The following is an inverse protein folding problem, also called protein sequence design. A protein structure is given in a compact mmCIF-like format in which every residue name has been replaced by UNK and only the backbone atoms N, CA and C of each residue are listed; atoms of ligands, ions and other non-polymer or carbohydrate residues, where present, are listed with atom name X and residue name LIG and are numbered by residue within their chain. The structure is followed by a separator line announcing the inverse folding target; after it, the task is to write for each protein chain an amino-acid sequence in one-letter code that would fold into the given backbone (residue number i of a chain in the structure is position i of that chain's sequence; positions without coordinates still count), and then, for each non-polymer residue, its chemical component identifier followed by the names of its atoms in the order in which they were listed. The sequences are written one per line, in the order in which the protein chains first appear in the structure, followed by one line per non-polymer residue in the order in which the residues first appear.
data_IF_203791586068
#
_entry.id   IF_203791586068
#
_cell.length_a   1.000
_cell.length_b   1.000
_cell.length_c   1.000
_cell.angle_alpha   90.00
_cell.angle_beta   90.00
_cell.angle_gamma   90.00
#
_symmetry.space_group_name_H-M   'P 1'
#
loop_
_entity.id
_entity.type
_entity.pdbx_description
1 polymer ?
#
# COMPACT_ATOMS: atom_id res chain seq x y z
N UNK A 1 -26.76 18.20 15.20
CA UNK A 1 -26.09 17.77 13.59
C UNK A 1 -24.82 17.06 14.21
N UNK A 2 -24.03 17.04 15.05
CA UNK A 2 -22.68 16.02 14.62
C UNK A 2 -22.60 14.57 15.18
N UNK A 3 -24.15 14.02 16.18
CA UNK A 3 -24.37 12.71 16.40
C UNK A 3 -24.81 12.10 14.88
N UNK A 4 -25.23 12.89 14.17
CA UNK A 4 -25.79 12.08 12.90
C UNK A 4 -24.77 12.35 11.73
N UNK A 5 -23.89 13.06 12.26
CA UNK A 5 -22.88 13.20 10.94
C UNK A 5 -21.70 12.14 11.47
N UNK A 6 -21.10 12.24 12.84
CA UNK A 6 -20.20 10.70 13.27
C UNK A 6 -20.87 9.52 13.04
N UNK A 7 -22.22 9.40 13.25
CA UNK A 7 -22.71 7.98 12.97
C UNK A 7 -22.96 8.04 11.09
N UNK A 8 -22.98 8.83 10.31
CA UNK A 8 -22.55 8.74 9.07
C UNK A 8 -21.19 7.88 8.54
N UNK A 9 -20.28 9.23 9.29
CA UNK A 9 -18.74 9.24 8.62
C UNK A 9 -18.38 7.49 9.41
N UNK A 10 -18.65 7.09 10.52
CA UNK A 10 -18.49 5.48 11.37
C UNK A 10 -18.97 4.40 10.43
N UNK A 11 -20.28 4.63 9.36
CA UNK A 11 -20.63 3.70 8.20
C UNK A 11 -19.81 3.92 7.35
N UNK A 12 -19.05 5.39 6.90
CA UNK A 12 -18.55 5.41 5.85
C UNK A 12 -16.93 4.49 5.92
N UNK A 13 -16.26 4.93 7.16
CA UNK A 13 -15.28 3.98 8.17
C UNK A 13 -15.27 2.50 7.56
N UNK A 14 -15.95 2.06 8.16
CA UNK A 14 -16.56 0.72 8.20
C UNK A 14 -16.32 -0.27 6.49
N UNK A 15 -17.32 0.80 5.70
CA UNK A 15 -17.32 0.24 4.57
C UNK A 15 -15.87 0.73 3.60
N UNK A 16 -15.02 2.03 4.09
CA UNK A 16 -14.11 2.15 3.23
C UNK A 16 -12.94 1.11 2.50
N UNK A 17 -12.66 0.11 3.36
CA UNK A 17 -11.93 -0.62 3.10
C UNK A 17 -12.37 -1.95 2.20
N UNK A 18 -13.65 -2.16 2.64
CA UNK A 18 -14.19 -2.94 1.17
C UNK A 18 -14.24 -1.93 0.19
N UNK A 19 -15.05 -1.12 0.15
CA UNK A 19 -15.27 -0.09 -1.59
C UNK A 19 -14.03 0.08 -2.18
N UNK A 20 -12.89 0.26 -1.76
CA UNK A 20 -12.24 0.83 -2.14
C UNK A 20 -11.24 -0.23 -2.86
N UNK A 21 -11.05 -1.48 -2.02
CA UNK A 21 -10.24 -2.44 -2.86
C UNK A 21 -11.24 -3.34 -3.66
N UNK A 22 -12.33 -3.39 -3.81
CA UNK A 22 -13.68 -4.18 -4.38
C UNK A 22 -13.57 -3.64 -5.48
N UNK A 23 -14.65 -2.39 -5.26
CA UNK A 23 -15.29 -1.43 -6.19
C UNK A 23 -14.14 -0.99 -7.38
N UNK A 24 -14.73 -0.44 -8.10
CA UNK A 24 -13.69 0.11 -9.90
C UNK A 24 -13.52 1.48 -8.63
N UNK A 25 -15.07 2.24 -8.53
CA UNK A 25 -15.01 3.64 -8.46
C UNK A 25 -14.96 3.91 -6.62
N UNK A 26 -14.18 2.60 -6.09
CA UNK A 26 -14.33 2.92 -4.56
C UNK A 26 -13.74 4.02 -3.70
N UNK A 27 -12.83 4.29 -4.62
CA UNK A 27 -12.43 6.22 -4.40
C UNK A 27 -13.21 7.05 -3.76
N UNK A 28 -14.31 6.96 -4.47
CA UNK A 28 -15.22 8.01 -4.40
C UNK A 28 -15.88 8.18 -2.64
N UNK A 29 -15.99 6.99 -1.97
CA UNK A 29 -16.16 7.00 -0.79
C UNK A 29 -15.30 7.94 0.28
N UNK A 30 -13.79 7.87 0.01
CA UNK A 30 -13.12 9.17 0.37
C UNK A 30 -12.88 10.36 0.40
N UNK A 31 -13.69 10.63 -1.22
CA UNK A 31 -14.26 12.11 -1.73
C UNK A 31 -15.57 12.56 -0.33
N UNK A 32 -16.95 11.58 -0.06
CA UNK A 32 -17.76 12.06 0.76
C UNK A 32 -17.28 12.11 2.23
N UNK A 33 -15.57 11.50 2.27
CA UNK A 33 -15.72 11.03 3.96
C UNK A 33 -14.83 12.52 3.78
N UNK A 34 -14.18 13.13 3.07
CA UNK A 34 -13.13 14.38 2.75
C UNK A 34 -14.46 15.47 3.08
N UNK A 35 -15.31 15.46 2.19
CA UNK A 35 -16.03 16.51 2.49
C UNK A 35 -17.38 16.72 3.52
N UNK A 36 -17.42 15.49 4.00
CA UNK A 36 -18.23 15.07 5.60
C UNK A 36 -17.26 15.90 6.89
N UNK A 37 -16.06 15.66 6.24
CA UNK A 37 -14.85 15.94 7.56
C UNK A 37 -14.83 17.25 7.47
N UNK A 38 -14.70 18.02 6.09
CA UNK A 38 -14.49 19.53 6.24
C UNK A 38 -15.55 20.67 6.73
N UNK A 39 -16.78 19.33 6.06
CA UNK A 39 -18.09 20.68 6.75
C UNK A 39 -18.09 20.55 9.02
N UNK A 40 -17.66 18.96 9.13
CA UNK A 40 -17.49 18.85 10.68
C UNK A 40 -16.70 19.63 11.04
N UNK A 41 -14.98 20.13 10.78
CA UNK A 41 -14.10 21.35 11.27
C UNK A 41 -14.52 22.33 11.05
N UNK A 42 -15.22 22.83 9.73
CA UNK A 42 -15.61 24.20 9.97
C UNK A 42 -16.82 24.63 11.11
N UNK A 43 -17.53 23.58 11.65
CA UNK A 43 -18.60 23.64 12.81
C UNK A 43 -17.83 22.98 14.15
N UNK A 44 -16.93 23.13 13.89
CA UNK A 44 -16.19 22.56 15.62
C UNK A 44 -15.57 24.00 16.22
N UNK A 45 -16.14 24.16 17.47
CA UNK A 45 -15.64 24.87 18.38
C UNK A 45 -14.12 24.51 19.10
N UNK A 46 -13.81 23.77 18.49
CA UNK A 46 -12.02 23.35 19.32
C UNK A 46 -11.40 24.28 18.67
N UNK A 47 -10.16 24.04 19.71
CA UNK A 47 -8.79 25.41 19.83
C UNK A 47 -8.31 23.17 18.86
N UNK A 48 -7.35 23.98 17.62
CA UNK A 48 -6.22 22.63 16.78
C UNK A 48 -5.58 22.90 17.99
N UNK A 49 -5.60 21.83 18.80
CA UNK A 49 -4.27 21.22 19.62
C UNK A 49 -3.06 20.78 18.81
N UNK A 50 -1.91 21.58 19.70
CA UNK A 50 -0.64 21.30 18.57
C UNK A 50 -0.30 20.22 18.18
N UNK A 51 -0.13 20.15 16.78
CA UNK A 51 0.84 19.28 16.87
C UNK A 51 1.89 18.76 16.85
N UNK A 52 1.91 17.21 17.43
CA UNK A 52 3.65 16.97 17.40
C UNK A 52 4.25 16.78 16.53
N UNK A 53 5.61 16.33 16.99
CA UNK A 53 6.41 16.70 15.49
C UNK A 53 6.40 15.61 14.82
N UNK A 54 5.99 14.16 14.93
CA UNK A 54 5.15 13.33 13.52
C UNK A 54 4.36 13.38 12.75
N UNK A 55 3.32 14.44 13.39
CA UNK A 55 2.44 14.76 13.08
C UNK A 55 2.64 16.15 11.97
N UNK A 56 3.73 17.15 12.37
CA UNK A 56 4.61 17.98 11.36
C UNK A 56 5.17 17.17 10.31
N UNK A 57 5.61 16.19 10.81
CA UNK A 57 6.86 15.49 9.28
C UNK A 57 5.72 15.14 8.10
N UNK A 58 4.48 14.07 9.05
CA UNK A 58 3.65 13.93 8.13
C UNK A 58 2.88 14.85 7.24
N UNK A 59 2.55 15.42 7.87
CA UNK A 59 1.69 17.03 6.72
C UNK A 59 2.99 17.36 6.37
N UNK A 60 4.35 18.06 6.13
CA UNK A 60 5.61 18.45 5.43
C UNK A 60 5.71 17.51 4.42
N UNK A 61 5.74 16.23 4.82
CA UNK A 61 5.70 15.16 3.65
C UNK A 61 4.76 15.06 2.11
N UNK A 62 3.57 14.93 2.97
CA UNK A 62 2.42 15.20 2.38
C UNK A 62 2.70 16.41 0.96
N UNK A 63 2.78 17.55 1.98
CA UNK A 63 2.60 18.73 0.97
C UNK A 63 3.93 18.91 -0.03
N UNK A 64 4.96 18.53 0.70
CA UNK A 64 6.11 18.01 -0.24
C UNK A 64 6.03 17.34 -1.72
N UNK A 65 5.86 16.05 -1.06
CA UNK A 65 5.66 15.34 -2.52
C UNK A 65 4.78 16.14 -3.24
N UNK A 66 2.94 16.89 -3.00
CA UNK A 66 2.26 17.98 -4.10
C UNK A 66 3.47 18.46 -4.24
N UNK A 67 4.18 19.48 -3.72
CA UNK A 67 4.86 20.87 -4.33
C UNK A 67 5.92 20.24 -5.30
N UNK A 68 6.85 18.70 -5.47
CA UNK A 68 7.36 18.66 -5.96
C UNK A 68 6.78 18.02 -7.34
N UNK A 69 5.71 17.84 -7.36
CA UNK A 69 4.93 17.58 -8.68
C UNK A 69 4.72 18.45 -9.51
N UNK A 70 4.14 19.73 -8.41
CA UNK A 70 3.89 21.05 -8.81
C UNK A 70 4.81 21.49 -9.37
N UNK A 71 6.13 21.18 -9.32
CA UNK A 71 7.43 22.06 -10.10
C UNK A 71 7.54 21.59 -11.01
N UNK A 72 7.62 20.03 -11.31
CA UNK A 72 7.69 19.58 -12.35
C UNK A 72 6.44 19.94 -13.84
N UNK A 73 5.49 20.16 -13.32
CA UNK A 73 4.29 20.20 -14.03
C UNK A 73 4.38 21.98 -14.67
N UNK A 74 5.32 22.63 -13.76
CA UNK A 74 5.13 23.90 -14.05
C UNK A 74 6.49 24.15 -15.39
N UNK A 75 7.81 22.99 -14.80
CA UNK A 75 8.67 23.36 -15.81
C UNK A 75 8.88 22.86 -16.56
N UNK A 76 7.50 21.22 -17.23
CA UNK A 76 7.86 20.80 -18.27
C UNK A 76 6.41 21.21 -19.32
N UNK A 77 5.90 22.38 -18.84
CA UNK A 77 4.28 22.12 -19.46
C UNK A 77 3.18 21.12 -19.44
N UNK A 78 3.22 20.63 -18.36
CA UNK A 78 2.60 19.53 -17.79
C UNK A 78 1.07 19.75 -17.42
N UNK A 79 -0.01 18.92 -17.52
CA UNK A 79 -1.23 19.38 -17.44
C UNK A 79 -1.49 19.18 -16.12
N UNK A 80 -2.98 20.01 -15.97
CA UNK A 80 -3.40 20.11 -14.20
C UNK A 80 -3.99 18.45 -14.12
N UNK A 81 -4.19 17.79 -14.63
CA UNK A 81 -4.74 16.39 -14.90
C UNK A 81 -3.15 15.68 -13.51
N UNK A 82 -2.28 15.84 -14.19
CA UNK A 82 -1.20 15.02 -13.43
C UNK A 82 -0.66 15.56 -12.03
N UNK A 83 -1.76 16.65 -12.05
CA UNK A 83 -1.46 16.76 -10.26
C UNK A 83 -2.85 15.98 -9.47
N UNK A 84 -3.21 15.31 -10.04
CA UNK A 84 -4.28 14.84 -9.56
C UNK A 84 -4.24 13.41 -8.55
N UNK A 85 -2.81 12.86 -8.48
CA UNK A 85 -2.36 11.70 -7.60
C UNK A 85 -1.45 12.35 -6.64
N UNK A 86 -1.20 13.35 -6.76
CA UNK A 86 -0.13 13.96 -5.66
C UNK A 86 -1.10 15.26 -4.51
N UNK A 87 -2.49 15.71 -5.53
CA UNK A 87 -3.34 16.57 -4.85
C UNK A 87 -3.84 15.80 -3.67
N UNK A 88 -3.98 14.31 -3.77
CA UNK A 88 -4.78 13.41 -2.78
C UNK A 88 -4.05 13.41 -1.57
N UNK A 89 -2.69 13.46 -1.19
CA UNK A 89 -2.00 13.60 -0.04
C UNK A 89 -2.23 15.01 0.66
N UNK A 90 -2.97 15.59 -0.19
CA UNK A 90 -3.23 17.31 0.64
C UNK A 90 -5.28 17.04 0.85
N UNK A 91 -5.34 16.41 0.40
CA UNK A 91 -6.90 16.30 0.06
C UNK A 91 -7.42 15.08 1.21
N UNK A 92 -6.68 14.34 1.61
CA UNK A 92 -6.82 13.50 2.85
C UNK A 92 -6.49 14.23 4.09
N UNK A 93 -5.64 15.38 4.08
CA UNK A 93 -5.31 16.27 5.54
C UNK A 93 -6.89 16.61 6.30
N UNK A 94 -7.94 16.74 5.87
CA UNK A 94 -9.07 17.31 6.95
C UNK A 94 -9.61 15.81 7.17
N UNK A 95 -9.18 14.94 6.76
CA UNK A 95 -9.69 13.03 7.58
C UNK A 95 -8.84 13.05 8.81
N UNK A 96 -7.46 13.57 8.24
CA UNK A 96 -6.35 13.09 9.38
C UNK A 96 -7.47 14.10 10.93
N UNK A 97 -7.39 15.19 10.50
CA UNK A 97 -7.71 16.61 11.40
C UNK A 97 -9.43 16.19 12.23
N UNK A 98 -10.16 15.69 11.71
CA UNK A 98 -11.47 15.33 11.79
C UNK A 98 -10.81 14.38 12.80
N UNK A 99 -10.62 13.22 12.55
CA UNK A 99 -10.89 11.49 13.35
C UNK A 99 -9.57 12.04 14.46
N UNK A 100 -8.61 13.00 14.45
CA UNK A 100 -8.03 13.67 15.79
C UNK A 100 -8.98 13.99 16.78
N UNK A 101 -10.53 14.65 16.18
CA UNK A 101 -10.94 15.14 17.41
C UNK A 101 -12.52 14.69 17.54
N UNK A 102 -12.73 13.03 16.70
CA UNK A 102 -13.90 12.35 16.77
C UNK A 102 -13.72 11.62 17.74
N UNK A 103 -14.70 11.05 18.22
CA UNK A 103 -14.83 9.63 19.38
C UNK A 103 -15.45 8.20 18.42
N UNK A 104 -15.02 8.22 17.20
CA UNK A 104 -15.49 7.17 16.51
C UNK A 104 -14.44 5.74 16.81
N UNK A 105 -14.81 4.93 17.13
CA UNK A 105 -14.43 3.68 17.32
C UNK A 105 -13.49 3.39 16.71
N UNK A 106 -12.00 3.26 17.03
CA UNK A 106 -11.14 2.92 15.93
C UNK A 106 -11.70 1.18 15.49
N UNK A 107 -12.35 0.60 16.17
CA UNK A 107 -12.62 -1.38 15.86
C UNK A 107 -13.95 -1.26 14.52
N UNK A 108 -14.26 0.04 13.79
CA UNK A 108 -14.91 -0.12 12.89
C UNK A 108 -14.02 -0.40 11.51
N UNK A 109 -13.15 0.96 11.55
CA UNK A 109 -12.42 0.60 10.55
C UNK A 109 -11.46 -0.97 10.12
N UNK A 110 -10.96 -1.90 11.26
CA UNK A 110 -10.72 -2.99 11.65
C UNK A 110 -11.84 -4.01 11.21
N UNK A 111 -12.63 -3.68 10.83
CA UNK A 111 -13.98 -4.24 10.51
C UNK A 111 -14.33 -4.51 9.43
N UNK A 112 -13.93 -3.50 8.90
CA UNK A 112 -13.92 -3.11 7.55
C UNK A 112 -12.96 -4.14 7.00
N UNK A 113 -11.88 -4.28 7.58
CA UNK A 113 -10.75 -5.09 7.02
C UNK A 113 -11.02 -6.68 7.52
N UNK A 114 -11.73 -7.19 7.84
CA UNK A 114 -12.02 -8.27 8.43
C UNK A 114 -13.18 -8.50 7.23
N UNK A 115 -13.95 -7.76 7.38
CA UNK A 115 -15.31 -7.92 5.67
C UNK A 115 -14.19 -7.82 4.66
N UNK A 116 -13.51 -6.92 4.31
CA UNK A 116 -13.02 -7.22 3.07
C UNK A 116 -11.94 -8.68 2.82
N UNK A 117 -11.00 -9.08 3.99
CA UNK A 117 -11.00 -10.26 3.90
C UNK A 117 -11.93 -11.78 3.58
N UNK A 118 -13.17 -11.51 3.98
CA UNK A 118 -14.39 -12.18 3.85
C UNK A 118 -14.59 -12.03 2.12
N UNK A 119 -14.86 -11.06 1.64
CA UNK A 119 -15.36 -10.41 0.37
C UNK A 119 -14.09 -11.05 -0.10
N UNK A 120 -12.74 -11.16 -0.12
CA UNK A 120 -12.15 -11.25 -1.27
C UNK A 120 -11.79 -12.82 -1.22
N UNK A 121 -12.52 -13.91 0.06
CA UNK A 121 -12.39 -15.48 -0.14
C UNK A 121 -13.73 -15.74 -0.95
N UNK A 122 -14.60 -15.00 -0.92
CA UNK A 122 -15.71 -15.39 -1.64
C UNK A 122 -15.57 -15.00 -3.17
N UNK A 123 -14.89 -13.82 -3.34
CA UNK A 123 -14.29 -13.93 -4.80
C UNK A 123 -13.57 -14.78 -5.53
N UNK A 124 -12.21 -15.59 -4.38
CA UNK A 124 -11.66 -16.15 -5.40
C UNK A 124 -11.13 -17.24 -4.87
N UNK A 125 -12.17 -17.80 -3.54
CA UNK A 125 -12.71 -19.15 -3.60
C UNK A 125 -13.05 -19.85 -3.90
N UNK A 126 -13.94 -19.01 -3.82
CA UNK A 126 -15.84 -19.70 -4.12
C UNK A 126 -16.12 -20.01 -5.73
N UNK A 127 -15.28 -19.14 -6.78
CA UNK A 127 -15.36 -19.84 -7.76
C UNK A 127 -14.60 -20.99 -8.24
N UNK A 128 -13.48 -21.31 -7.64
CA UNK A 128 -13.05 -22.28 -7.72
C UNK A 128 -13.20 -23.93 -7.30
N UNK A 129 -14.53 -23.51 -6.26
CA UNK A 129 -14.85 -24.97 -5.52
C UNK A 129 -16.37 -25.05 -6.32
N UNK A 130 -17.02 -24.25 -7.00
CA UNK A 130 -18.47 -24.18 -7.31
C UNK A 130 -18.36 -23.90 -8.83
N UNK A 131 -17.63 -23.33 -9.30
CA UNK A 131 -17.60 -23.00 -10.91
C UNK A 131 -17.68 -22.19 -11.15
N UNK A 132 -18.20 -21.18 -10.65
CA UNK A 132 -19.61 -20.12 -10.75
C UNK A 132 -18.27 -19.17 -11.08
N UNK A 133 -19.04 -17.93 -12.58
CA UNK A 133 -17.93 -17.27 -13.15
C UNK A 133 -18.78 -16.33 -12.51
N UNK A 134 -18.22 -14.76 -12.28
CA UNK A 134 -18.26 -13.55 -11.52
C UNK A 134 -18.49 -12.71 -12.46
N UNK A 135 -19.18 -12.20 -13.10
CA UNK A 135 -18.67 -11.86 -14.73
C UNK A 135 -17.33 -9.87 -14.06
N UNK A 136 -18.22 -9.68 -13.40
CA UNK A 136 -17.84 -8.21 -12.94
C UNK A 136 -16.24 -8.10 -12.16
N UNK A 137 -16.08 -9.56 -11.81
CA UNK A 137 -14.61 -9.59 -11.58
C UNK A 137 -13.62 -9.82 -12.60
N UNK A 138 -13.91 -10.18 -13.63
CA UNK A 138 -12.79 -10.17 -15.16
C UNK A 138 -12.58 -8.39 -15.30
N UNK A 139 -13.49 -7.95 -15.03
CA UNK A 139 -13.18 -6.71 -15.27
C UNK A 139 -11.82 -5.57 -14.29
N UNK A 140 -11.82 -6.28 -13.19
CA UNK A 140 -10.75 -6.35 -12.10
C UNK A 140 -9.79 -6.31 -12.25
N UNK A 141 -8.75 -6.60 -13.54
CA UNK A 141 -7.84 -7.34 -13.92
C UNK A 141 -6.54 -6.25 -13.50
N UNK A 142 -6.19 -5.63 -12.57
CA UNK A 142 -5.78 -5.04 -11.96
C UNK A 142 -5.32 -6.29 -10.67
N UNK A 143 -4.31 -7.20 -11.28
CA UNK A 143 -4.03 -8.08 -10.27
C UNK A 143 -3.41 -8.26 -9.32
N UNK A 144 -2.37 -6.80 -9.95
CA UNK A 144 -1.43 -6.45 -8.28
C UNK A 144 -1.59 -5.53 -7.55
N UNK A 145 -2.80 -4.79 -7.82
CA UNK A 145 -3.63 -4.15 -6.39
C UNK A 145 -4.48 -4.80 -6.02
N UNK A 146 -5.05 -5.84 -6.83
CA UNK A 146 -5.97 -7.11 -6.02
C UNK A 146 -5.07 -7.92 -4.86
N UNK A 147 -3.74 -8.64 -5.26
CA UNK A 147 -2.75 -8.98 -4.83
C UNK A 147 -2.09 -8.06 -3.45
N UNK A 148 -2.08 -6.73 -3.90
CA UNK A 148 -1.32 -6.60 -2.78
C UNK A 148 -2.47 -5.91 -0.96
N UNK A 149 -3.17 -5.71 -1.89
CA UNK A 149 -4.46 -5.58 -0.79
C UNK A 149 -5.21 -6.63 0.01
N UNK A 150 -5.11 -7.96 -0.62
CA UNK A 150 -5.23 -9.02 0.37
C UNK A 150 -4.06 -9.56 0.68
N UNK A 151 -2.70 -9.18 0.81
CA UNK A 151 -1.85 -9.25 1.60
C UNK A 151 -1.98 -8.75 2.36
N UNK A 152 -1.80 -7.29 2.47
CA UNK A 152 -2.01 -6.39 3.54
C UNK A 152 -2.92 -6.99 4.56
N UNK A 153 -4.12 -7.02 3.87
CA UNK A 153 -5.08 -7.27 5.08
C UNK A 153 -5.53 -8.72 5.88
N UNK A 154 -4.79 -9.71 4.64
CA UNK A 154 -4.87 -10.91 5.69
C UNK A 154 -3.55 -11.00 6.50
N UNK A 155 -2.09 -10.19 6.52
CA UNK A 155 -0.96 -10.16 7.40
C UNK A 155 -1.65 -9.28 9.01
N UNK A 156 -2.41 -8.14 8.17
CA UNK A 156 -2.78 -7.15 9.77
C UNK A 156 -4.08 -7.99 10.54
N UNK A 157 -4.90 -8.90 9.72
CA UNK A 157 -5.25 -9.63 10.94
C UNK A 157 -4.68 -10.98 11.78
N UNK A 158 -3.96 -11.73 10.73
CA UNK A 158 -3.30 -12.47 11.54
C UNK A 158 -2.13 -11.86 12.56
N UNK A 159 -1.28 -10.87 12.40
CA UNK A 159 -0.93 -10.27 13.56
C UNK A 159 -1.30 -9.23 14.70
N UNK A 160 -3.16 -9.37 14.45
CA UNK A 160 -4.04 -8.82 15.84
C UNK A 160 -4.32 -10.08 16.42
N UNK A 161 -3.76 -11.42 16.22
CA UNK A 161 -4.04 -12.58 17.32
C UNK A 161 -3.21 -12.09 18.90
N UNK A 162 -4.21 -12.49 19.71
CA UNK A 162 -3.13 -12.57 20.82
C UNK A 162 -3.90 -13.05 21.90
N UNK A 163 -2.73 -13.13 23.26
CA UNK A 163 -3.03 -14.00 24.07
C UNK A 163 -4.15 -13.42 25.27
N UNK A 164 -4.14 -12.23 25.01
CA UNK A 164 -5.73 -11.44 25.92
C UNK A 164 -6.89 -11.84 25.11
N UNK A 165 -6.88 -12.13 23.78
CA UNK A 165 -8.10 -12.61 23.15
C UNK A 165 -8.88 -13.83 23.61
N UNK A 166 -10.26 -14.64 23.46
CA UNK A 166 -10.39 -15.28 23.51
C UNK A 166 -10.13 -15.84 22.02
N UNK A 167 -10.23 -17.55 22.95
CA UNK A 167 -9.66 -18.55 21.58
C UNK A 167 -10.75 -18.20 20.42
N UNK A 168 -12.18 -18.38 20.45
CA UNK A 168 -12.97 -18.17 19.43
C UNK A 168 -12.36 -17.26 18.70
N UNK A 169 -12.25 -15.93 19.17
CA UNK A 169 -11.83 -14.63 18.50
C UNK A 169 -10.42 -14.86 17.63
N UNK A 170 -9.46 -15.38 18.40
CA UNK A 170 -8.27 -16.13 17.51
C UNK A 170 -8.79 -16.85 16.53
N UNK A 171 -9.18 -17.63 16.38
CA UNK A 171 -9.29 -18.92 15.42
C UNK A 171 -9.75 -18.18 14.45
N UNK A 172 -11.04 -17.41 14.92
CA UNK A 172 -11.41 -16.08 13.46
C UNK A 172 -10.82 -15.66 13.03
N UNK A 173 -9.64 -15.16 13.72
CA UNK A 173 -8.29 -13.82 12.94
C UNK A 173 -7.77 -15.06 12.46
N UNK A 174 -7.46 -16.32 12.67
CA UNK A 174 -6.62 -16.87 11.80
C UNK A 174 -7.03 -17.49 11.01
N UNK A 175 -8.46 -17.82 10.69
CA UNK A 175 -9.25 -18.10 9.73
C UNK A 175 -9.22 -17.06 8.63
N UNK A 176 -9.71 -15.84 8.52
CA UNK A 176 -9.94 -14.26 8.37
C UNK A 176 -8.58 -13.93 7.55
N UNK A 177 -7.26 -14.22 8.34
CA UNK A 177 -6.12 -13.63 8.39
C UNK A 177 -5.32 -14.46 7.09
N UNK A 178 -5.63 -15.88 7.02
CA UNK A 178 -5.37 -16.85 6.45
C UNK A 178 -6.04 -16.74 4.98
N UNK A 179 -7.27 -16.45 4.60
CA UNK A 179 -8.40 -16.41 3.12
C UNK A 179 -7.52 -14.79 2.88
N UNK A 180 -6.89 -14.23 3.54
CA UNK A 180 -6.76 -12.55 2.64
C UNK A 180 -4.81 -13.47 2.36
N UNK A 181 -3.88 -14.19 3.15
CA UNK A 181 -2.97 -14.97 2.27
C UNK A 181 -2.99 -15.57 1.52
N UNK A 182 -3.96 -16.64 1.45
CA UNK A 182 -4.20 -17.49 0.08
C UNK A 182 -4.71 -16.40 -0.86
N UNK A 183 -5.82 -15.62 -0.72
CA UNK A 183 -5.98 -15.07 -2.04
C UNK A 183 -4.78 -14.48 -2.75
N UNK A 184 -3.74 -13.75 -2.18
CA UNK A 184 -2.49 -12.95 -2.16
C UNK A 184 -1.80 -14.28 -3.07
N UNK A 185 -1.52 -15.48 -2.34
CA UNK A 185 -0.65 -16.28 -3.41
C UNK A 185 -1.57 -16.84 -4.64
N UNK A 186 -3.10 -17.62 -4.58
CA UNK A 186 -3.48 -17.65 -5.85
C UNK A 186 -3.43 -16.77 -6.79
N UNK A 187 -3.48 -15.59 -6.67
CA UNK A 187 -3.26 -14.63 -7.44
C UNK A 187 -1.72 -14.36 -7.92
N UNK A 188 -0.74 -14.53 -7.54
CA UNK A 188 0.57 -14.73 -8.13
C UNK A 188 0.95 -13.45 -8.29
N UNK A 189 0.84 -12.51 -7.72
CA UNK A 189 1.84 -11.29 -7.69
C UNK A 189 3.42 -11.36 -7.06
N UNK A 190 4.42 -11.66 -7.97
CA UNK A 190 5.70 -11.99 -7.36
C UNK A 190 6.58 -10.70 -6.63
N UNK A 191 5.61 -9.52 -6.65
CA UNK A 191 6.45 -8.44 -6.46
C UNK A 191 5.71 -8.67 -4.61
N UNK A 192 4.90 -8.43 -4.80
CA UNK A 192 3.54 -8.81 -3.42
C UNK A 192 4.62 -9.61 -2.35
N UNK A 193 4.70 -11.10 -2.94
CA UNK A 193 5.69 -11.93 -1.91
C UNK A 193 6.86 -11.05 -1.75
N UNK A 194 7.63 -10.47 -2.34
CA UNK A 194 9.05 -9.68 -1.77
C UNK A 194 8.26 -8.85 -0.81
N UNK A 195 7.19 -7.71 -0.92
CA UNK A 195 7.00 -7.06 -0.18
C UNK A 195 6.26 -8.29 1.40
N UNK A 196 5.95 -9.04 1.13
CA UNK A 196 5.66 -9.84 1.86
C UNK A 196 6.33 -9.88 3.33
N UNK A 197 7.13 -10.64 3.41
CA UNK A 197 8.54 -11.74 3.47
C UNK A 197 9.06 -10.17 4.76
N UNK A 198 9.67 -9.40 4.58
CA UNK A 198 9.86 -8.15 5.16
C UNK A 198 9.00 -7.92 6.08
N UNK A 199 7.78 -7.04 5.77
CA UNK A 199 6.93 -6.59 6.35
C UNK A 199 6.60 -7.30 7.32
N UNK A 200 6.42 -9.04 6.82
CA UNK A 200 6.04 -9.94 8.02
C UNK A 200 7.09 -9.91 9.25
N UNK A 201 8.68 -10.08 8.56
CA UNK A 201 9.37 -10.08 9.93
C UNK A 201 9.77 -8.54 10.66
N UNK A 202 8.95 -7.65 9.99
CA UNK A 202 9.34 -6.43 10.76
C UNK A 202 7.97 -6.44 11.69
N UNK A 203 6.91 -6.83 11.27
CA UNK A 203 5.98 -7.05 12.35
C UNK A 203 5.97 -8.19 13.74
N UNK A 204 6.85 -9.29 13.07
CA UNK A 204 7.71 -10.14 14.21
C UNK A 204 8.29 -9.29 15.13
N UNK A 205 9.20 -8.37 14.34
CA UNK A 205 10.11 -7.78 15.71
C UNK A 205 9.58 -6.39 16.24
N UNK A 206 8.39 -5.29 15.65
CA UNK A 206 7.82 -4.15 16.43
C UNK A 206 6.80 -4.32 17.15
N UNK A 207 6.10 -6.09 16.65
CA UNK A 207 4.81 -5.85 17.64
C UNK A 207 5.06 -6.52 18.50
N UNK A 208 5.04 -6.27 19.95
CA UNK A 208 5.32 -6.28 21.19
C UNK A 208 4.34 -8.00 21.78
N UNK A 209 2.97 -7.18 21.24
CA UNK A 209 1.76 -8.17 21.86
C UNK A 209 1.50 -9.17 20.93
N UNK A 210 2.17 -9.64 20.41
CA UNK A 210 2.06 -10.66 19.18
C UNK A 210 2.04 -12.25 19.72
N UNK A 211 3.06 -12.63 20.06
CA UNK A 211 3.71 -13.33 20.53
C UNK A 211 5.22 -13.29 21.83
N UNK A 212 5.53 -14.08 22.59
CA UNK A 212 6.57 -13.70 23.31
C UNK A 212 8.12 -14.46 22.34
N UNK A 213 9.32 -14.45 23.52
CA UNK A 213 10.09 -14.57 22.28
C UNK A 213 10.70 -16.18 21.43
N UNK A 214 10.27 -16.92 22.47
CA UNK A 214 9.95 -18.34 22.31
C UNK A 214 9.20 -18.79 20.84
N UNK A 215 7.49 -18.24 20.84
CA UNK A 215 7.18 -18.50 20.16
C UNK A 215 7.33 -17.77 18.70
N UNK A 216 7.35 -16.77 18.74
CA UNK A 216 8.37 -16.21 17.65
C UNK A 216 9.27 -16.85 17.12
N UNK A 217 10.53 -17.48 17.69
CA UNK A 217 11.38 -18.36 17.31
C UNK A 217 10.93 -19.37 16.65
N UNK A 218 9.60 -19.99 17.37
CA UNK A 218 9.01 -21.30 16.95
C UNK A 218 8.61 -20.63 15.51
N UNK A 219 7.61 -20.05 15.41
CA UNK A 219 7.16 -19.40 14.22
C UNK A 219 8.05 -19.27 13.36
N UNK A 220 8.96 -18.56 13.43
CA UNK A 220 10.05 -18.28 12.53
C UNK A 220 10.74 -19.45 11.80
N UNK A 221 10.99 -20.31 12.48
CA UNK A 221 11.45 -21.37 12.26
C UNK A 221 10.57 -22.08 11.35
N UNK A 222 9.36 -22.38 12.07
CA UNK A 222 8.33 -23.45 10.96
C UNK A 222 8.16 -22.65 9.68
N UNK A 223 7.99 -21.39 9.81
CA UNK A 223 7.94 -20.72 8.18
C UNK A 223 9.19 -21.42 7.26
N UNK A 224 10.15 -20.88 7.92
CA UNK A 224 11.86 -21.09 7.10
C UNK A 224 11.42 -22.69 6.63
N UNK A 225 11.55 -23.36 7.49
CA UNK A 225 11.52 -24.73 7.41
C UNK A 225 9.94 -25.44 6.33
N UNK A 226 9.31 -24.70 6.20
CA UNK A 226 7.33 -24.96 5.38
C UNK A 226 8.32 -24.35 4.02
N UNK A 227 8.98 -23.01 4.37
CA UNK A 227 9.18 -22.69 2.95
C UNK A 227 10.35 -23.43 2.33
N UNK A 228 11.30 -23.97 2.99
CA UNK A 228 12.22 -24.62 2.45
C UNK A 228 11.21 -26.04 1.82
N UNK A 229 11.03 -26.87 2.89
CA UNK A 229 10.45 -28.36 2.42
C UNK A 229 9.27 -27.68 0.98
N UNK A 230 9.00 -26.49 0.82
CA UNK A 230 7.98 -25.97 -0.41
C UNK A 230 9.25 -26.26 -1.89
N UNK A 231 10.14 -26.16 -1.53
CA UNK A 231 11.13 -26.00 -2.42
C UNK A 231 11.70 -28.07 -2.58
N UNK A 232 11.29 -28.70 -2.46
CA UNK A 232 11.45 -29.97 -2.00
C UNK A 232 10.35 -30.68 -2.79
N UNK A 233 9.35 -30.54 -2.53
CA UNK A 233 8.25 -30.77 -3.16
C UNK A 233 8.21 -31.41 -4.83
N UNK A 234 7.99 -32.34 -5.24
CA UNK A 234 8.12 -32.90 -6.49
C UNK A 234 7.18 -31.65 -7.43
N UNK A 235 7.83 -31.38 -8.77
CA UNK A 235 6.71 -30.68 -9.56
C UNK A 235 6.48 -29.32 -8.29
N UNK A 236 6.87 -28.55 -7.96
CA UNK A 236 6.71 -27.65 -7.05
C UNK A 236 6.62 -26.30 -8.02
N UNK A 237 5.58 -25.92 -7.36
CA UNK A 237 5.16 -24.39 -9.12
C UNK A 237 5.92 -23.41 -8.26
N UNK A 238 6.55 -23.21 -6.79
CA UNK A 238 7.52 -21.98 -6.01
C UNK A 238 9.00 -22.55 -6.76
N UNK A 239 9.76 -23.83 -7.22
CA UNK A 239 10.78 -24.30 -7.75
C UNK A 239 10.72 -23.85 -9.45
N UNK A 240 9.22 -24.25 -9.86
CA UNK A 240 9.56 -23.78 -11.57
C UNK A 240 9.45 -22.05 -11.60
N UNK A 241 8.97 -21.04 -10.56
CA UNK A 241 8.23 -19.98 -10.81
C UNK A 241 10.46 -19.43 -10.56
N UNK A 242 11.05 -19.97 -9.58
CA UNK A 242 12.17 -19.62 -9.20
C UNK A 242 13.27 -19.46 -10.58
N UNK A 243 13.21 -20.94 -10.87
CA UNK A 243 13.59 -21.35 -12.21
C UNK A 243 13.55 -20.72 -13.36
N UNK A 244 12.01 -19.92 -13.95
CA UNK A 244 11.67 -19.49 -14.94
C UNK A 244 11.88 -17.69 -14.54
N UNK A 245 12.47 -17.26 -13.60
CA UNK A 245 12.69 -15.91 -13.07
C UNK A 245 14.53 -15.95 -13.33
N UNK A 246 15.04 -17.37 -13.22
CA UNK A 246 16.08 -17.13 -13.07
C UNK A 246 16.71 -17.18 -14.70
N UNK A 247 16.03 -17.61 -15.33
CA UNK A 247 16.43 -17.95 -16.96
C UNK A 247 16.04 -17.21 -17.68
N UNK A 248 14.97 -16.03 -16.89
CA UNK A 248 14.41 -14.99 -17.60
C UNK A 248 15.68 -13.66 -17.84
N UNK A 249 16.23 -13.93 -16.38
CA UNK A 249 17.30 -12.88 -15.91
C UNK A 249 18.52 -13.48 -17.22
N UNK A 250 18.92 -14.54 -16.72
CA UNK A 250 20.35 -15.36 -17.51
C UNK A 250 19.94 -14.96 -19.16
N UNK A 251 19.16 -15.35 -19.84
CA UNK A 251 18.53 -14.77 -20.91
C UNK A 251 18.97 -13.07 -21.40
N UNK A 252 18.04 -12.68 -20.60
CA UNK A 252 18.41 -10.80 -20.98
C UNK A 252 19.76 -10.81 -20.63
N UNK A 253 20.85 -10.89 -19.38
CA UNK A 253 21.98 -11.10 -19.62
C UNK A 253 22.55 -11.61 -21.05
N UNK A 254 22.32 -12.78 -21.25
CA UNK A 254 23.35 -13.21 -22.66
C UNK A 254 22.56 -12.76 -23.82
N UNK A 255 21.90 -12.43 -23.77
CA UNK A 255 21.04 -12.52 -25.33
C UNK A 255 20.53 -11.09 -25.81
N UNK A 256 20.22 -10.64 -24.53
CA UNK A 256 19.23 -9.15 -24.45
C UNK A 256 17.30 -9.39 -24.78
N UNK A 257 17.00 -10.59 -24.03
CA UNK A 257 15.55 -10.94 -24.36
C UNK A 257 14.84 -10.31 -23.46
N UNK A 258 14.49 -8.92 -23.88
CA UNK A 258 13.49 -8.22 -23.22
C UNK A 258 11.81 -8.65 -23.23
N UNK A 259 11.97 -9.90 -23.88
CA UNK A 259 10.33 -10.57 -24.21
C UNK A 259 9.68 -10.46 -22.99
N UNK A 260 10.31 -11.10 -22.23
CA UNK A 260 10.14 -12.10 -20.87
C UNK A 260 9.47 -10.75 -19.71
N UNK A 261 8.58 -11.75 -18.76
CA UNK A 261 8.40 -10.54 -17.67
C UNK A 261 9.20 -9.94 -16.87
N UNK A 262 10.39 -10.60 -16.79
CA UNK A 262 11.50 -9.90 -15.30
C UNK A 262 12.48 -9.02 -16.97
N UNK A 263 12.56 -9.53 -18.24
CA UNK A 263 13.81 -8.77 -19.12
C UNK A 263 12.82 -7.59 -19.47
N UNK A 264 11.58 -7.90 -19.53
CA UNK A 264 10.77 -6.59 -19.59
C UNK A 264 10.73 -5.42 -18.70
N UNK A 265 11.36 -6.00 -17.36
CA UNK A 265 11.24 -5.19 -16.34
C UNK A 265 13.04 -4.62 -16.52
N UNK A 266 14.02 -5.20 -16.45
CA UNK A 266 15.16 -5.24 -16.40
C UNK A 266 15.15 -3.81 -17.45
N UNK A 267 14.98 -3.97 -18.77
CA UNK A 267 15.47 -3.18 -20.01
C UNK A 267 14.55 -1.93 -19.52
N UNK A 268 13.16 -1.56 -19.16
CA UNK A 268 12.61 -0.50 -18.55
C UNK A 268 13.64 0.54 -17.30
N UNK A 269 14.02 -0.60 -16.42
CA UNK A 269 14.75 -0.23 -15.61
C UNK A 269 16.23 0.87 -16.23
N UNK A 270 16.72 -0.13 -17.46
CA UNK A 270 18.06 0.18 -18.15
C UNK A 270 17.22 1.80 -18.80
N UNK A 271 16.22 1.54 -19.12
CA UNK A 271 15.20 2.97 -19.75
C UNK A 271 15.97 4.27 -18.72
N UNK A 272 14.93 4.15 -17.28
CA UNK A 272 15.07 4.79 -16.29
C UNK A 272 16.31 5.23 -16.25
N UNK A 273 17.39 4.56 -15.88
CA UNK A 273 18.78 4.77 -15.66
C UNK A 273 19.44 5.82 -16.85
N UNK A 274 19.17 5.46 -17.99
CA UNK A 274 20.13 6.43 -18.92
C UNK A 274 18.93 7.43 -19.03
N UNK A 275 17.43 7.77 -19.10
CA UNK A 275 17.15 8.92 -18.73
C UNK A 275 17.45 9.71 -17.44
N UNK A 276 17.68 9.02 -16.25
CA UNK A 276 17.81 9.72 -14.79
C UNK A 276 19.32 10.01 -15.27
N UNK A 277 20.37 9.70 -15.77
CA UNK A 277 21.48 10.25 -15.79
C UNK A 277 21.50 11.48 -17.23
N UNK A 278 20.88 11.66 -17.97
CA UNK A 278 20.68 12.53 -18.62
C UNK A 278 20.25 13.69 -17.84
N UNK A 279 18.78 13.52 -16.91
CA UNK A 279 18.03 14.33 -16.30
C UNK A 279 18.21 14.25 -14.49
N UNK A 280 19.32 14.20 -14.36
CA UNK A 280 19.46 13.59 -12.36
C UNK A 280 18.73 14.90 -11.61
N UNK A 281 18.38 16.49 -11.90
CA UNK A 281 17.95 17.03 -11.17
C UNK A 281 15.99 17.35 -10.82
N UNK A 282 16.06 17.36 -12.09
CA UNK A 282 14.33 17.93 -12.21
C UNK A 282 14.09 16.84 -13.13
N UNK A 283 14.75 15.97 -13.99
CA UNK A 283 13.71 14.71 -14.04
C UNK A 283 13.35 15.43 -15.88
N UNK A 284 12.32 14.70 -16.54
CA UNK A 284 11.83 14.81 -17.61
C UNK A 284 10.37 15.57 -17.83
N UNK A 285 9.84 15.43 -16.49
CA UNK A 285 8.59 15.57 -16.25
C UNK A 285 7.54 14.53 -16.65
N UNK A 286 6.33 14.76 -16.29
CA UNK A 286 5.07 13.73 -15.92
C UNK A 286 5.10 13.46 -17.58
N UNK A 287 4.63 12.42 -17.69
CA UNK A 287 3.93 11.64 -19.17
C UNK A 287 4.93 11.48 -19.93
N UNK A 288 6.08 12.17 -19.63
CA UNK A 288 6.97 12.11 -20.74
C UNK A 288 8.26 10.65 -20.75
N UNK A 289 7.93 9.60 -19.56
CA UNK A 289 8.85 8.54 -19.66
C UNK A 289 8.88 7.77 -21.18
N UNK A 290 7.61 7.63 -22.00
CA UNK A 290 6.87 7.21 -23.30
C UNK A 290 7.70 7.92 -24.10
N UNK A 291 7.98 9.28 -24.26
CA UNK A 291 8.33 9.74 -25.72
C UNK A 291 10.08 9.71 -25.20
N UNK A 292 10.41 9.94 -24.17
CA UNK A 292 12.14 9.21 -24.18
C UNK A 292 12.47 7.72 -24.43
N UNK A 293 11.60 6.97 -23.97
CA UNK A 293 12.04 5.63 -24.49
C UNK A 293 11.77 5.56 -25.58
N UNK A 294 10.89 6.26 -26.35
CA UNK A 294 11.00 5.87 -27.78
C UNK A 294 12.06 6.45 -28.35
N UNK A 295 12.78 7.65 -27.83
CA UNK A 295 13.83 8.29 -28.51
C UNK A 295 14.83 7.08 -28.05
N UNK A 296 15.61 6.62 -27.24
CA UNK A 296 16.24 5.99 -26.45
C UNK A 296 15.65 4.14 -27.28
N UNK A 297 14.98 4.12 -27.85
CA UNK A 297 14.94 2.63 -28.74
C UNK A 297 15.22 2.95 -30.45
N UNK A 298 14.75 4.32 -30.83
CA UNK A 298 15.37 4.44 -31.93
C UNK A 298 16.47 5.07 -32.39
N UNK A 299 17.42 5.40 -31.18
CA UNK A 299 19.03 5.21 -31.04
C UNK A 299 19.51 3.90 -30.59
N UNK A 300 18.90 2.82 -30.91
CA UNK A 300 19.49 1.26 -30.44
C UNK A 300 19.98 1.46 -28.93
N UNK A 301 19.93 2.46 -27.91
CA UNK A 301 20.22 2.08 -27.16
C UNK A 301 19.42 1.20 -25.84
N UNK A 302 18.62 0.73 -26.38
CA UNK A 302 17.57 -0.24 -25.59
C UNK A 302 16.81 -0.98 -26.45
N UNK A 303 16.00 -2.19 -26.70
CA UNK A 303 15.07 -2.98 -26.86
C UNK A 303 13.81 -1.95 -27.19
N UNK A 304 13.31 -2.71 -28.37
CA UNK A 304 12.32 -2.37 -29.12
C UNK A 304 10.65 -3.18 -28.17
N UNK A 305 11.51 -4.26 -27.96
CA UNK A 305 10.41 -5.43 -27.20
C UNK A 305 9.57 -4.68 -25.96
N UNK A 306 9.78 -3.32 -24.68
CA UNK A 306 9.50 -2.76 -24.00
C UNK A 306 8.25 -1.57 -24.83
N UNK A 307 8.57 -1.47 -26.08
CA UNK A 307 7.71 -0.21 -26.90
C UNK A 307 6.31 -0.03 -26.25
N UNK A 308 5.67 -0.73 -25.76
CA UNK A 308 4.21 -0.90 -25.45
C UNK A 308 4.20 -0.22 -24.02
N UNK A 309 5.06 -0.40 -23.32
CA UNK A 309 5.11 -0.24 -21.64
C UNK A 309 5.07 1.59 -21.58
N UNK A 310 4.56 1.83 -20.86
CA UNK A 310 4.32 3.97 -20.32
C UNK A 310 5.46 4.15 -19.23
N UNK A 311 5.61 3.11 -18.34
CA UNK A 311 6.13 3.73 -17.30
C UNK A 311 7.37 2.71 -17.21
N UNK A 312 8.04 3.34 -16.08
CA UNK A 312 9.44 2.28 -15.58
C UNK A 312 9.43 0.99 -14.67
N UNK A 313 7.54 0.56 -13.94
CA UNK A 313 7.64 -0.16 -13.03
C UNK A 313 8.21 -0.43 -12.18
N UNK A 314 8.31 0.68 -11.67
CA UNK A 314 9.01 0.98 -10.13
C UNK A 314 8.67 2.08 -10.01
N UNK A 315 8.11 2.48 -8.32
CA UNK A 315 7.81 3.73 -7.92
C UNK A 315 8.81 4.48 -7.73
N UNK A 316 10.38 4.41 -7.01
CA UNK A 316 11.14 5.34 -7.25
C UNK A 316 11.80 5.16 -8.51
N UNK A 317 11.83 4.43 -9.47
CA UNK A 317 12.10 5.17 -10.69
C UNK A 317 11.48 6.23 -11.67
N UNK A 318 10.08 5.79 -11.43
CA UNK A 318 9.18 6.60 -11.84
C UNK A 318 9.34 7.73 -11.54
N UNK A 319 9.11 8.36 -10.16
CA UNK A 319 9.29 9.71 -9.22
C UNK A 319 10.70 10.38 -9.95
N UNK A 320 11.72 9.46 -9.95
CA UNK A 320 13.11 9.87 -10.06
C UNK A 320 12.90 10.59 -11.56
N UNK A 321 12.46 9.63 -12.72
CA UNK A 321 12.54 9.58 -14.15
C UNK A 321 11.52 11.03 -14.16
N UNK A 322 10.65 11.46 -13.62
CA UNK A 322 9.37 12.42 -13.81
C UNK A 322 10.01 13.44 -12.86
N UNK A 323 10.53 13.69 -11.85
CA UNK A 323 11.03 14.64 -10.98
C UNK A 323 12.35 15.05 -10.42
N UNK A 324 13.05 14.15 -10.87
CA UNK A 324 14.54 14.00 -10.77
C UNK A 324 14.75 14.01 -9.23
N UNK A 325 15.91 14.61 -8.80
CA UNK A 325 16.03 13.86 -6.99
C UNK A 325 14.92 14.75 -6.36
N UNK A 326 13.81 15.46 -6.71
CA UNK A 326 13.37 16.08 -5.87
C UNK A 326 12.33 15.03 -5.84
N UNK A 327 11.69 14.35 -6.52
CA UNK A 327 10.55 13.29 -6.83
C UNK A 327 11.06 12.09 -6.04
N UNK A 328 12.67 12.07 -5.63
CA UNK A 328 12.95 10.79 -5.18
C UNK A 328 12.75 11.15 -4.15
N UNK A 329 13.53 12.50 -3.59
CA UNK A 329 13.04 13.01 -1.94
C UNK A 329 11.97 13.09 -1.41
N UNK A 330 11.00 13.44 -1.75
CA UNK A 330 9.82 13.71 -1.64
C UNK A 330 9.06 12.32 -1.21
N UNK A 331 9.36 11.12 -2.01
CA UNK A 331 8.67 9.87 -2.02
C UNK A 331 9.13 9.38 -0.68
N UNK A 332 10.41 9.32 -0.86
CA UNK A 332 10.95 8.93 0.53
C UNK A 332 10.72 9.51 1.67
N UNK A 333 10.46 10.79 1.57
CA UNK A 333 9.68 11.50 2.54
C UNK A 333 8.11 11.03 3.29
N UNK A 334 7.10 11.04 2.06
CA UNK A 334 6.28 10.37 2.50
C UNK A 334 6.01 9.19 2.96
N UNK A 335 7.10 8.11 2.37
CA UNK A 335 7.15 6.56 2.70
C UNK A 335 8.19 6.89 4.62
N UNK A 336 8.70 7.15 4.48
CA UNK A 336 9.74 7.67 5.65
C UNK A 336 8.74 8.06 7.09
N UNK A 337 7.89 9.08 6.47
CA UNK A 337 7.09 9.67 7.29
C UNK A 337 6.22 9.32 8.36
N UNK A 338 5.16 8.29 7.31
CA UNK A 338 4.42 7.28 7.76
C UNK A 338 4.77 5.93 8.54
N UNK A 339 5.89 5.10 7.91
CA UNK A 339 6.37 4.04 8.72
C UNK A 339 7.34 4.10 10.05
N UNK A 340 8.05 5.17 9.86
CA UNK A 340 8.54 5.48 11.38
C UNK A 340 7.51 5.84 12.55
N UNK A 341 6.33 6.31 11.92
CA UNK A 341 5.04 6.67 12.98
C UNK A 341 5.06 5.68 13.25
N UNK A 342 4.40 4.58 11.79
CA UNK A 342 3.64 3.73 12.56
C UNK A 342 4.38 2.67 13.14
N UNK A 343 5.76 2.61 13.19
CA UNK A 343 6.66 1.66 14.11
C UNK A 343 6.70 2.20 15.61
N UNK A 344 6.59 3.89 15.48
CA UNK A 344 6.53 4.39 16.88
C UNK A 344 5.06 3.99 17.63
N UNK A 345 3.55 4.19 16.97
CA UNK A 345 2.69 3.75 16.94
C UNK A 345 2.90 1.95 17.86
N UNK A 346 3.02 1.26 16.79
CA UNK A 346 3.46 0.03 17.29
C UNK A 346 3.58 -0.47 18.77
N UNK A 347 5.04 0.30 18.88
CA UNK A 347 5.58 0.28 20.21
C UNK A 347 4.73 0.67 21.28
N UNK A 348 4.01 1.61 21.40
CA UNK A 348 2.94 2.03 22.57
C UNK A 348 2.16 0.90 23.13
N UNK A 349 1.96 1.15 24.17
CA UNK A 349 1.38 0.42 25.17
C UNK A 349 -0.40 0.67 24.94
N UNK A 350 -0.52 0.44 24.26
CA UNK A 350 -2.53 0.57 23.93
C UNK A 350 -3.27 -0.39 24.15
N UNK A 351 -4.39 0.05 23.79
CA UNK A 351 -5.60 -0.39 24.31
C UNK A 351 -5.80 -1.41 22.79
N UNK A 352 -6.23 -3.09 22.45
CA UNK A 352 -6.90 -3.84 21.99
C UNK A 352 -6.97 -3.54 20.62
N UNK A 353 -8.43 -2.62 20.86
CA UNK A 353 -8.53 -1.86 19.67
C UNK A 353 -8.16 -1.04 18.67
N UNK A 354 -7.05 -0.09 19.19
CA UNK A 354 -6.10 0.76 18.70
C UNK A 354 -5.15 0.05 17.91
N UNK A 355 -4.06 -1.27 18.73
CA UNK A 355 -3.77 -2.09 18.25
C UNK A 355 -3.66 -2.86 16.97
N UNK A 356 -4.70 -3.12 16.77
CA UNK A 356 -5.75 -3.33 15.55
C UNK A 356 -5.61 -2.59 14.17
N UNK A 357 -5.78 -1.39 14.06
CA UNK A 357 -5.96 -0.24 13.53
C UNK A 357 -3.81 -0.02 13.23
N UNK A 358 -2.92 -0.06 13.99
CA UNK A 358 -2.17 0.47 14.26
C UNK A 358 -0.99 -0.88 13.47
N UNK A 359 -1.29 -2.00 13.41
CA UNK A 359 -1.08 -2.99 12.86
C UNK A 359 -1.37 -2.97 11.60
N UNK A 360 -2.70 -2.39 11.25
CA UNK A 360 -3.15 -2.62 9.55
C UNK A 360 -2.18 -1.07 8.94
N UNK A 361 -2.16 -0.03 9.78
CA UNK A 361 -1.69 1.06 9.56
C UNK A 361 0.38 0.63 9.06
N UNK A 362 1.17 0.14 10.19
CA UNK A 362 2.16 -0.35 10.10
C UNK A 362 2.27 -1.62 8.68
N UNK A 363 1.12 -2.14 8.53
CA UNK A 363 1.31 -3.20 6.89
C UNK A 363 1.48 -2.45 5.72
N UNK A 364 0.14 -1.53 6.03
CA UNK A 364 -0.15 -0.60 4.67
C UNK A 364 1.21 0.19 4.63
N UNK A 365 2.09 0.91 5.38
CA UNK A 365 3.37 1.48 4.73
C UNK A 365 4.45 0.86 4.73
N UNK A 366 4.44 -0.51 5.30
CA UNK A 366 5.78 -1.45 4.93
C UNK A 366 6.00 -2.21 3.85
N UNK A 367 4.45 -2.34 3.32
CA UNK A 367 4.42 -3.34 2.00
C UNK A 367 4.71 -2.06 0.86
N UNK A 368 4.06 -0.37 1.32
CA UNK A 368 4.10 0.27 -0.26
C UNK A 368 5.78 0.75 -0.12
N UNK A 369 6.46 0.74 0.84
CA UNK A 369 7.96 0.34 0.60
C UNK A 369 8.17 -0.64 -0.31
N UNK A 370 8.15 -1.62 0.11
CA UNK A 370 8.92 -2.86 -0.34
C UNK A 370 8.00 -2.88 -2.03
N UNK A 371 6.74 -3.16 -1.39
CA UNK A 371 6.23 -3.41 -3.58
C UNK A 371 6.47 -2.06 -4.20
N UNK A 372 7.22 -0.64 -4.34
CA UNK A 372 7.33 0.18 -4.64
C UNK A 372 8.72 0.36 -5.50
N UNK A 373 9.71 -0.80 -5.29
CA UNK A 373 10.85 -1.35 -5.83
C UNK A 373 10.26 -1.81 -7.35
N UNK A 374 9.32 -2.92 -7.36
CA UNK A 374 8.62 -3.50 -8.51
C UNK A 374 7.55 -2.85 -9.22
N UNK A 375 7.08 -1.67 -8.77
CA UNK A 375 5.59 -1.82 -9.19
C UNK A 375 5.34 -0.72 -8.95
N UNK A 376 4.69 0.84 -9.49
CA UNK A 376 4.02 2.05 -9.47
C UNK A 376 2.87 2.01 -8.78
N UNK A 377 2.53 2.17 -7.39
CA UNK A 377 1.93 2.15 -6.41
C UNK A 377 1.06 3.57 -6.61
N UNK A 378 1.99 4.14 -6.67
CA UNK A 378 0.49 5.60 -6.89
C UNK A 378 0.26 5.83 -8.45
N UNK A 379 0.70 5.15 -9.66
CA UNK A 379 -0.07 5.36 -10.96
C UNK A 379 -1.19 4.38 -10.57
N UNK A 380 -1.93 4.27 -9.70
CA UNK A 380 -3.58 4.17 -9.62
C UNK A 380 -4.56 5.02 -8.37
N UNK A 381 -5.33 5.67 -8.76
CA UNK A 381 -6.28 6.22 -7.53
C UNK A 381 -6.54 5.52 -6.34
N UNK A 382 -7.42 4.26 -6.62
CA UNK A 382 -7.40 3.47 -5.38
C UNK A 382 -6.15 3.16 -4.12
N UNK A 383 -4.88 2.82 -5.29
CA UNK A 383 -3.98 2.79 -4.37
C UNK A 383 -3.29 3.96 -3.93
N UNK A 384 -3.13 4.92 -4.19
CA UNK A 384 -3.07 6.30 -3.44
C UNK A 384 -4.12 6.61 -2.43
N UNK A 385 -5.25 6.32 -2.56
CA UNK A 385 -6.07 6.62 -1.57
C UNK A 385 -6.22 5.67 -0.65
N UNK A 386 -5.77 4.06 -1.20
CA UNK A 386 -5.75 3.27 -0.08
C UNK A 386 -5.02 3.72 0.86
N UNK A 387 -3.44 4.06 0.53
CA UNK A 387 -2.16 4.44 1.52
C UNK A 387 -2.92 5.73 2.34
N UNK A 388 -2.71 7.19 1.67
CA UNK A 388 -2.88 8.24 2.18
C UNK A 388 -4.14 8.37 3.16
N UNK A 389 -5.37 8.13 2.61
CA UNK A 389 -6.83 8.40 3.03
C UNK A 389 -6.77 7.29 4.38
N UNK A 390 -6.48 6.01 4.14
CA UNK A 390 -6.79 5.18 5.33
C UNK A 390 -5.27 5.38 6.62
N UNK A 391 -4.33 5.76 6.17
CA UNK A 391 -2.99 5.78 7.00
C UNK A 391 -3.55 7.50 7.87
N UNK A 392 -4.51 8.57 6.96
CA UNK A 392 -5.03 9.53 7.81
C UNK A 392 -6.20 9.05 8.71
N UNK A 393 -6.62 8.20 8.38
CA UNK A 393 -7.49 7.99 9.01
C UNK A 393 -7.19 7.35 10.54
N UNK A 394 -6.27 6.22 10.18
CA UNK A 394 -6.03 5.24 11.35
C UNK A 394 -4.74 6.35 11.98
N UNK A 395 -3.96 7.38 11.77
CA UNK A 395 -3.35 8.07 12.99
C UNK A 395 -4.30 9.35 13.31
N UNK A 396 -5.14 9.58 12.80
CA UNK A 396 -6.31 11.06 13.42
C UNK A 396 -6.62 9.59 14.55
N UNK A 397 -7.17 8.81 14.30
CA UNK A 397 -7.70 7.85 14.94
C UNK A 397 -7.15 7.39 16.62
N UNK A 398 -5.91 7.22 16.16
CA UNK A 398 -4.64 6.99 16.83
C UNK A 398 -4.47 8.04 18.05
N UNK A 399 -5.12 9.09 17.68
CA UNK A 399 -4.62 10.31 17.90
C UNK A 399 -5.38 10.85 19.24
N UNK A 400 -6.54 10.84 18.62
CA UNK A 400 -7.84 10.86 19.62
C UNK A 400 -7.90 10.40 20.88
N UNK A 401 -7.81 8.88 20.36
CA UNK A 401 -7.52 7.99 21.63
C UNK A 401 -6.74 8.34 22.49
N UNK A 402 -5.38 8.92 22.51
CA UNK A 402 -4.42 9.38 23.14
C UNK A 402 -4.66 10.71 23.72
N UNK A 403 -5.45 11.78 22.77
CA UNK A 403 -6.13 12.95 23.75
C UNK A 403 -6.90 12.87 24.75
N UNK A 404 -8.01 12.00 24.52
CA UNK A 404 -9.26 11.62 25.70
C UNK A 404 -8.60 10.78 26.58
N UNK A 405 -7.05 9.90 26.70
CA UNK A 405 -6.96 9.51 27.81
C UNK A 405 -6.09 10.59 29.25
N UNK A 406 -5.76 11.61 28.21
CA UNK A 406 -4.65 12.33 28.88
C UNK A 406 -6.05 13.51 29.49
N UNK A 407 -7.53 13.49 29.32
CA UNK A 407 -8.46 14.55 29.47
C UNK A 407 -9.30 13.70 30.35
#
# INVERSE_FOLDING_TARGET
MGIALNKIISILLLLSVPLLTIAPKGGMIFGLIILLSLVALKNSTYKYPHMDKWEKFIVFSFGFYFISTLISILLFDGEIRDLDVASRFLLVLPIFFFFRQSKISPILLFSGVIITSMLFGLIKILPIFFSVKIPYLEFYNQAGLFTLYSAIVGISIFFFISREHPVLLNLFLIFFGFIGIVVAILNGGRGVWLATIPTFFALLYFNPMFLNKLEKSLLTSFIIVSVTLSFYLPNSPAIERVQRASSDIVNYVDSGNAITSVGSRLEMWKAAYLIIKENPLLGIGEDNFKSEKLRLINEGSISRDIERYNHAHGEYLSSTVEQGILGFISLILVFSSTFFYSIKLLKEKNNVHLKSIQIFGFSISSFYIFYSFTNGVFDHQNSTLFYAAILASIFGLTKSFQINKKT
#
